data_IF_502969930235
#
_entry.id   IF_502969930235
#
_cell.length_a   1.000
_cell.length_b   1.000
_cell.length_c   1.000
_cell.angle_alpha   90.00
_cell.angle_beta   90.00
_cell.angle_gamma   90.00
#
_symmetry.space_group_name_H-M   'P 1'
#
loop_
_entity.id
_entity.type
_entity.pdbx_description
1 polymer ?
#
# COMPACT_ATOMS: atom_id res chain seq x y z
N UNK A 1 -3.93 -16.20 65.24
CA UNK A 1 -4.51 -16.53 63.59
C UNK A 1 -3.41 -17.32 63.28
N UNK A 2 -3.25 -18.92 62.60
CA UNK A 2 -2.61 -19.52 62.40
C UNK A 2 -2.79 -19.28 60.52
N UNK A 3 -1.65 -19.08 59.64
CA UNK A 3 -2.29 -18.92 58.41
C UNK A 3 -2.13 -19.99 58.04
N UNK A 4 -2.97 -21.14 57.22
CA UNK A 4 -2.73 -22.16 56.72
C UNK A 4 -1.93 -22.23 55.75
N UNK A 5 -0.23 -21.96 55.81
CA UNK A 5 0.05 -22.66 54.12
C UNK A 5 0.14 -23.63 53.33
N UNK A 6 -0.74 -24.89 54.13
CA UNK A 6 -0.70 -25.80 52.74
C UNK A 6 -1.90 -25.88 51.85
N UNK A 7 -2.96 -24.60 52.46
CA UNK A 7 -4.09 -24.56 51.28
C UNK A 7 -3.55 -23.31 50.34
N UNK A 8 -2.81 -22.91 50.44
CA UNK A 8 -2.07 -21.49 49.74
C UNK A 8 -1.05 -22.36 48.66
N UNK A 9 -0.38 -23.25 49.12
CA UNK A 9 0.75 -23.73 48.35
C UNK A 9 -0.55 -25.17 47.60
N UNK A 10 -1.25 -25.70 48.25
CA UNK A 10 -2.38 -26.41 46.46
C UNK A 10 -2.90 -25.66 45.21
N UNK A 11 -3.00 -23.87 45.72
CA UNK A 11 -3.53 -23.84 44.91
C UNK A 11 -2.93 -22.90 43.77
N UNK A 12 -1.36 -22.49 43.91
CA UNK A 12 -0.26 -22.17 43.22
C UNK A 12 -0.35 -22.61 42.03
N UNK A 13 -0.62 -24.01 41.67
CA UNK A 13 -0.19 -25.04 40.29
C UNK A 13 -1.70 -24.89 39.67
N UNK A 14 -2.76 -24.48 39.85
CA UNK A 14 -3.57 -24.29 38.74
C UNK A 14 -3.66 -22.87 38.48
N UNK A 15 -3.70 -22.20 39.45
CA UNK A 15 -3.16 -20.24 39.22
C UNK A 15 -2.18 -20.45 38.16
N UNK A 16 -0.90 -21.13 38.35
CA UNK A 16 0.09 -20.72 37.69
C UNK A 16 -0.06 -21.37 36.18
N UNK A 17 -0.64 -22.63 36.16
CA UNK A 17 -1.10 -23.34 34.64
C UNK A 17 -2.19 -22.07 34.41
N UNK A 18 -3.57 -21.31 35.01
CA UNK A 18 -3.92 -20.62 34.47
C UNK A 18 -3.58 -19.32 33.98
N UNK A 19 -2.42 -18.87 34.39
CA UNK A 19 -1.41 -17.60 34.31
C UNK A 19 -0.68 -17.82 32.96
N UNK A 20 -0.10 -18.92 32.85
CA UNK A 20 0.60 -19.29 31.94
C UNK A 20 -0.54 -19.44 30.24
N UNK A 21 -1.73 -19.90 30.40
CA UNK A 21 -2.83 -20.24 29.41
C UNK A 21 -3.25 -19.09 28.72
N UNK A 22 -3.27 -17.72 29.95
CA UNK A 22 -3.87 -16.74 29.31
C UNK A 22 -2.64 -16.04 28.41
N UNK A 23 -1.15 -16.18 28.97
CA UNK A 23 0.02 -15.97 28.13
C UNK A 23 -0.15 -16.76 26.76
N UNK A 24 -0.22 -17.60 26.78
CA UNK A 24 -0.57 -18.62 25.08
C UNK A 24 -1.22 -17.64 24.39
N UNK A 25 -2.72 -17.45 24.92
CA UNK A 25 -3.70 -17.05 24.63
C UNK A 25 -3.80 -15.37 23.47
N UNK A 26 -2.38 -14.57 24.38
CA UNK A 26 -2.61 -13.13 23.53
C UNK A 26 -0.87 -13.59 22.73
N UNK A 27 -0.25 -14.79 22.32
CA UNK A 27 0.21 -14.46 21.20
C UNK A 27 -0.67 -13.95 20.06
N UNK A 28 -0.53 -13.36 19.02
CA UNK A 28 -0.95 -12.64 17.90
C UNK A 28 -1.09 -13.81 17.43
N UNK A 29 -2.31 -13.97 16.61
CA UNK A 29 -2.75 -15.14 15.79
C UNK A 29 -2.10 -14.58 14.49
N UNK A 30 -0.93 -14.85 14.43
CA UNK A 30 -0.05 -14.45 13.35
C UNK A 30 -0.63 -14.97 11.91
N UNK A 31 -0.87 -14.07 11.42
CA UNK A 31 -2.14 -13.69 9.92
C UNK A 31 -1.60 -14.64 9.06
N UNK A 32 -1.95 -15.83 8.98
CA UNK A 32 -1.25 -16.51 7.77
C UNK A 32 -1.63 -16.26 6.53
N UNK A 33 -0.05 -16.37 5.79
CA UNK A 33 0.17 -16.14 4.38
C UNK A 33 1.18 -15.67 3.51
N UNK A 34 2.34 -14.87 4.53
CA UNK A 34 3.20 -14.32 4.22
C UNK A 34 4.56 -14.54 4.73
N UNK A 35 4.79 -15.67 6.03
CA UNK A 35 5.70 -16.05 6.70
C UNK A 35 7.33 -16.23 5.53
N UNK A 36 6.58 -16.96 4.50
CA UNK A 36 7.70 -17.09 3.49
C UNK A 36 8.20 -15.67 3.06
N UNK A 37 7.51 -14.85 2.40
CA UNK A 37 7.81 -13.42 2.03
C UNK A 37 8.32 -12.27 2.73
N UNK A 38 7.95 -12.45 3.70
CA UNK A 38 8.11 -11.29 4.96
C UNK A 38 9.30 -12.22 5.80
N UNK A 39 9.72 -13.08 5.78
CA UNK A 39 11.04 -13.75 6.47
C UNK A 39 12.44 -12.68 6.47
N UNK A 40 12.24 -12.08 7.65
CA UNK A 40 13.96 -11.08 8.21
C UNK A 40 13.71 -9.72 6.92
N UNK A 41 12.21 -9.82 6.29
CA UNK A 41 12.04 -8.34 5.84
C UNK A 41 11.82 -7.18 7.22
N UNK A 42 12.90 -6.05 6.81
CA UNK A 42 12.78 -4.93 7.97
C UNK A 42 12.38 -3.68 7.73
N UNK A 43 12.05 -3.37 6.38
CA UNK A 43 11.08 -2.20 5.45
C UNK A 43 10.68 -2.56 4.24
N UNK A 44 9.46 -2.09 4.24
CA UNK A 44 8.58 -2.46 3.23
C UNK A 44 8.61 -0.97 2.44
N UNK A 45 9.71 -1.04 1.28
CA UNK A 45 9.91 0.37 0.47
C UNK A 45 9.51 -0.42 -0.46
N UNK A 46 8.30 0.58 -1.58
CA UNK A 46 8.27 -0.33 -2.89
C UNK A 46 7.35 0.81 -3.59
N UNK A 47 8.19 0.72 -5.32
CA UNK A 47 7.94 1.90 -6.24
C UNK A 47 6.78 0.94 -7.04
N UNK A 48 6.10 1.67 -7.22
CA UNK A 48 4.75 0.81 -8.85
C UNK A 48 4.89 1.53 -9.58
N UNK A 49 6.05 1.05 -10.92
CA UNK A 49 5.45 1.42 -12.07
C UNK A 49 4.45 1.18 -12.74
N UNK A 50 3.46 2.38 -13.22
CA UNK A 50 2.20 1.97 -13.69
C UNK A 50 2.18 2.54 -14.98
N UNK A 51 1.61 1.40 -16.25
CA UNK A 51 1.28 2.06 -17.25
C UNK A 51 -0.18 1.73 -17.52
N UNK A 52 -0.90 0.57 -16.88
CA UNK A 52 -2.27 0.43 -17.73
C UNK A 52 -2.92 1.85 -17.46
N UNK A 53 -3.63 1.79 -19.05
CA UNK A 53 -4.47 2.56 -19.39
C UNK A 53 -6.13 2.41 -19.14
N UNK A 54 -6.48 0.87 -19.22
CA UNK A 54 -7.89 0.61 -19.00
C UNK A 54 -8.04 0.85 -17.49
N UNK A 55 -9.41 2.07 -17.19
CA UNK A 55 -9.39 1.57 -15.51
C UNK A 55 -10.37 1.03 -15.44
N UNK A 56 -10.89 0.05 -16.02
CA UNK A 56 -11.88 -1.09 -15.54
C UNK A 56 -10.47 -2.34 -15.28
N UNK A 57 -9.30 -2.60 -15.71
CA UNK A 57 -8.67 -3.03 -14.95
C UNK A 57 -7.68 -2.38 -14.06
N UNK A 58 -7.43 -0.73 -13.79
CA UNK A 58 -6.55 0.00 -12.83
C UNK A 58 -7.27 -0.30 -11.67
N UNK A 59 -8.75 -0.29 -11.43
CA UNK A 59 -9.30 -0.31 -10.43
C UNK A 59 -9.21 -1.29 -9.44
N UNK A 60 -9.26 -2.76 -9.80
CA UNK A 60 -8.94 -3.93 -8.70
C UNK A 60 -7.70 -3.89 -8.24
N UNK A 61 -6.49 -3.74 -9.81
CA UNK A 61 -5.26 -3.79 -8.84
C UNK A 61 -4.92 -2.25 -8.32
N UNK A 62 -5.67 -1.79 -8.37
CA UNK A 62 -4.91 -0.46 -7.00
C UNK A 62 -6.24 -0.54 -5.61
N UNK A 63 -6.95 -1.42 -5.51
CA UNK A 63 -7.64 -1.95 -4.63
C UNK A 63 -6.48 -3.26 -3.66
N UNK A 64 -5.67 -4.00 -4.91
CA UNK A 64 -4.95 -4.91 -3.99
C UNK A 64 -3.68 -4.18 -3.68
N UNK A 65 -3.14 -3.27 -4.71
CA UNK A 65 -2.04 -2.56 -3.78
C UNK A 65 -2.64 -1.74 -2.34
N UNK A 66 -3.43 -0.66 -2.03
CA UNK A 66 -3.60 -0.45 -1.47
C UNK A 66 -4.31 -1.35 -0.42
N UNK A 67 -4.43 -2.57 -0.26
CA UNK A 67 -4.54 -3.22 0.39
C UNK A 67 -3.31 -3.86 1.24
N UNK A 68 -2.13 -4.06 0.16
CA UNK A 68 -1.08 -4.45 0.31
C UNK A 68 -0.34 -4.00 1.53
N UNK A 69 -0.12 -2.43 1.54
CA UNK A 69 0.61 -1.90 2.26
C UNK A 69 -0.42 -1.71 3.49
N UNK A 70 -1.42 -2.02 3.57
CA UNK A 70 -2.68 -2.02 4.75
C UNK A 70 -2.55 -3.40 4.97
N UNK A 71 -2.21 -4.17 4.70
CA UNK A 71 -2.14 -5.61 5.41
C UNK A 71 -1.26 -5.60 6.89
N UNK A 72 -1.68 -6.29 8.36
CA UNK A 72 -1.56 -6.60 9.18
C UNK A 72 0.10 -6.59 9.55
N UNK A 73 0.45 -7.84 9.01
CA UNK A 73 2.27 -7.99 8.92
C UNK A 73 2.70 -6.99 7.76
N UNK A 74 2.28 -6.11 7.21
CA UNK A 74 3.38 -5.15 6.37
C UNK A 74 3.41 -4.38 7.55
N UNK A 75 2.19 -3.78 8.39
CA UNK A 75 2.07 -2.77 9.45
C UNK A 75 2.67 -3.42 10.52
N UNK A 76 2.62 -4.82 10.85
CA UNK A 76 3.71 -5.08 12.00
C UNK A 76 4.97 -4.83 11.67
N UNK A 77 5.92 -4.60 10.79
CA UNK A 77 7.64 -4.20 10.74
C UNK A 77 7.59 -2.92 11.63
N UNK A 78 9.18 -3.23 11.54
CA UNK A 78 9.90 -1.98 12.30
C UNK A 78 9.49 -0.97 11.96
N UNK A 79 9.39 -0.63 10.48
CA UNK A 79 9.03 0.65 9.87
C UNK A 79 7.47 0.52 8.99
N UNK A 80 7.37 1.78 9.25
CA UNK A 80 5.96 1.81 8.48
C UNK A 80 6.32 1.91 6.80
N UNK A 81 5.88 1.25 5.92
CA UNK A 81 5.73 0.70 4.29
C UNK A 81 6.09 2.22 4.08
N UNK A 82 6.78 2.90 2.86
CA UNK A 82 7.00 4.12 2.10
C UNK A 82 6.41 3.54 0.48
N UNK A 83 5.21 4.44 0.38
CA UNK A 83 4.89 3.73 -1.04
C UNK A 83 5.28 5.06 -2.10
N UNK A 84 5.98 4.71 -3.46
CA UNK A 84 5.58 5.63 -4.45
C UNK A 84 4.93 4.73 -5.45
N UNK A 85 4.56 5.82 -6.61
CA UNK A 85 3.68 5.32 -7.53
C UNK A 85 4.27 5.71 -8.32
N UNK A 86 4.86 5.55 -9.72
CA UNK A 86 4.90 6.49 -10.78
C UNK A 86 4.56 6.31 -12.32
N UNK A 87 3.46 6.99 -12.57
CA UNK A 87 2.77 6.91 -13.43
C UNK A 87 3.46 7.38 -14.86
N UNK A 88 3.42 6.48 -16.26
CA UNK A 88 3.42 6.94 -17.42
C UNK A 88 3.34 6.11 -18.18
N UNK A 89 3.39 6.39 -19.58
CA UNK A 89 2.61 5.86 -20.55
C UNK A 89 0.61 5.73 -20.85
N UNK A 90 -0.23 4.78 -21.31
CA UNK A 90 -1.49 5.57 -21.21
C UNK A 90 -2.56 5.70 -20.02
N UNK A 91 -1.54 5.14 -18.62
CA UNK A 91 -2.50 5.48 -17.91
C UNK A 91 -2.35 6.97 -17.27
N UNK A 92 -1.79 8.07 -17.77
CA UNK A 92 -1.57 9.29 -17.53
C UNK A 92 -2.88 10.09 -17.94
N UNK A 93 -3.89 9.33 -18.96
CA UNK A 93 -5.16 10.13 -19.13
C UNK A 93 -5.86 9.57 -18.54
N UNK A 94 -5.84 8.74 -17.47
CA UNK A 94 -6.76 8.49 -16.64
C UNK A 94 -6.81 9.45 -14.79
N UNK A 95 -5.35 10.53 -15.46
CA UNK A 95 -5.17 11.60 -14.08
C UNK A 95 -5.57 12.34 -14.30
N UNK A 96 -6.14 12.88 -15.58
CA UNK A 96 -6.48 13.87 -16.25
C UNK A 96 -8.17 14.40 -15.97
N UNK A 97 -8.82 15.59 -15.23
CA UNK A 97 -9.52 16.02 -14.85
C UNK A 97 -10.45 16.53 -16.14
N UNK A 98 -9.78 16.19 -17.56
CA UNK A 98 -10.42 16.52 -18.71
C UNK A 98 -11.08 14.82 -19.19
N UNK A 99 -12.84 14.84 -19.12
CA UNK A 99 -13.75 14.21 -19.63
C UNK A 99 -13.91 13.53 -20.85
N UNK A 100 -13.50 14.90 -22.16
CA UNK A 100 -13.76 14.97 -23.15
C UNK A 100 -13.29 13.16 -23.69
N UNK A 101 -12.12 12.84 -23.22
CA UNK A 101 -12.06 11.36 -24.43
C UNK A 101 -12.88 10.19 -23.64
N UNK A 102 -13.79 10.45 -22.36
CA UNK A 102 -14.38 9.61 -22.27
C UNK A 102 -15.97 9.19 -21.77
N UNK A 103 -16.50 8.09 -22.44
CA UNK A 103 -17.93 7.59 -22.14
C UNK A 103 -18.72 7.81 -20.44
N UNK A 104 -20.27 8.40 -20.64
CA UNK A 104 -20.40 8.18 -19.24
C UNK A 104 -19.64 7.18 -18.04
N UNK A 105 -19.82 6.06 -18.71
CA UNK A 105 -19.21 4.55 -17.98
C UNK A 105 -18.08 4.52 -17.84
N UNK A 106 -17.27 5.06 -18.47
CA UNK A 106 -15.50 5.32 -18.73
C UNK A 106 -15.42 5.60 -17.17
N UNK A 107 -15.99 7.43 -17.48
CA UNK A 107 -15.64 8.35 -16.67
C UNK A 107 -16.03 8.04 -15.31
N UNK A 108 -17.06 7.24 -15.03
CA UNK A 108 -17.36 6.49 -13.72
C UNK A 108 -16.12 6.16 -13.28
N UNK A 109 -15.62 5.77 -14.00
CA UNK A 109 -14.60 4.39 -13.55
C UNK A 109 -13.49 4.85 -13.54
N UNK A 110 -12.95 5.80 -13.97
CA UNK A 110 -11.72 6.91 -14.14
C UNK A 110 -11.84 7.65 -12.27
N UNK A 111 -13.46 8.42 -12.50
CA UNK A 111 -13.65 8.64 -11.14
C UNK A 111 -13.56 8.31 -9.76
N UNK A 112 -13.73 6.83 -10.12
CA UNK A 112 -13.20 5.57 -8.90
C UNK A 112 -11.88 5.50 -8.40
N UNK A 113 -11.05 5.69 -10.11
CA UNK A 113 -9.15 5.43 -9.78
C UNK A 113 -9.21 6.80 -9.18
N UNK A 114 -9.71 7.88 -9.36
CA UNK A 114 -8.79 9.21 -8.88
C UNK A 114 -9.55 9.15 -7.52
N UNK A 115 -10.18 8.88 -6.97
CA UNK A 115 -10.82 8.92 -5.72
C UNK A 115 -9.87 8.16 -4.91
N UNK A 116 -9.51 6.59 -5.48
CA UNK A 116 -8.53 5.95 -4.88
C UNK A 116 -7.41 6.54 -4.35
N UNK A 117 -6.95 6.85 -5.42
CA UNK A 117 -5.69 7.63 -5.59
C UNK A 117 -5.21 8.83 -3.98
N UNK A 118 -6.60 9.46 -4.31
CA UNK A 118 -6.94 10.65 -3.22
C UNK A 118 -6.58 9.92 -2.04
N UNK A 119 -7.44 8.95 -1.41
CA UNK A 119 -7.30 8.29 -0.61
C UNK A 119 -5.52 7.68 0.13
N UNK A 120 -5.32 7.17 -1.37
CA UNK A 120 -4.12 7.02 -1.23
C UNK A 120 -3.10 8.24 -0.93
N UNK A 121 -2.98 8.74 -1.53
CA UNK A 121 -2.34 10.57 -0.71
C UNK A 121 -2.52 10.52 0.50
N UNK A 122 -3.70 10.72 1.40
CA UNK A 122 -4.15 10.49 2.50
C UNK A 122 -3.39 9.45 3.47
N UNK A 123 -3.40 8.52 3.34
CA UNK A 123 -2.09 7.37 3.61
C UNK A 123 -0.97 7.34 3.21
N UNK A 124 -0.64 8.68 2.48
CA UNK A 124 0.84 8.86 2.85
C UNK A 124 1.81 8.63 1.63
N UNK A 125 1.00 8.08 0.68
CA UNK A 125 1.66 7.11 -0.69
C UNK A 125 2.12 9.08 -1.44
N UNK A 126 3.26 8.52 -2.21
CA UNK A 126 3.53 9.46 -3.57
C UNK A 126 3.29 9.51 -4.42
N UNK A 127 2.79 9.81 -5.80
CA UNK A 127 2.15 9.39 -6.70
C UNK A 127 2.60 10.88 -7.77
N UNK A 128 3.46 10.33 -8.79
CA UNK A 128 4.34 11.19 -9.70
C UNK A 128 3.26 10.69 -11.27
N UNK A 129 3.68 11.73 -11.43
CA UNK A 129 3.14 11.34 -13.20
C UNK A 129 4.12 11.98 -14.01
N UNK A 130 4.65 11.39 -15.05
CA UNK A 130 6.15 11.41 -15.83
C UNK A 130 5.59 12.69 -17.12
N UNK A 131 5.85 13.39 -17.14
CA UNK A 131 5.77 14.86 -18.02
C UNK A 131 6.03 14.34 -19.79
N UNK A 132 7.43 13.35 -20.20
CA UNK A 132 7.19 13.15 -21.47
C UNK A 132 5.91 12.01 -22.03
N UNK A 133 5.78 11.25 -20.43
CA UNK A 133 3.80 10.68 -21.11
C UNK A 133 2.93 11.41 -21.25
N UNK A 134 3.03 12.74 -19.76
CA UNK A 134 1.80 13.75 -20.51
C UNK A 134 2.00 14.54 -22.58
N UNK A 135 3.02 14.51 -22.36
CA UNK A 135 3.33 15.37 -23.85
C UNK A 135 3.01 13.87 -25.18
N UNK A 136 3.45 13.20 -24.32
CA UNK A 136 3.39 12.18 -25.54
C UNK A 136 1.93 11.55 -25.84
N UNK A 137 1.03 11.63 -24.95
CA UNK A 137 -0.39 10.73 -24.65
C UNK A 137 -0.81 13.06 -25.26
N UNK A 138 -0.88 13.74 -25.77
CA UNK A 138 -1.31 14.63 -25.49
C UNK A 138 -2.67 15.21 -24.56
N UNK A 139 -1.99 14.96 -23.43
CA UNK A 139 -2.57 15.32 -22.13
C UNK A 139 -1.71 17.00 -21.20
N UNK A 140 -2.89 17.57 -21.12
CA UNK A 140 -2.53 19.19 -20.33
C UNK A 140 -1.77 19.01 -19.12
N UNK A 141 -1.03 19.09 -18.67
CA UNK A 141 -0.67 19.40 -17.16
C UNK A 141 -1.46 20.23 -16.11
N UNK A 142 -1.83 21.24 -16.38
CA UNK A 142 -2.83 21.43 -15.74
C UNK A 142 -3.98 20.91 -15.72
N UNK A 143 -4.70 20.22 -16.31
CA UNK A 143 -5.81 19.39 -15.79
C UNK A 143 -5.31 17.84 -15.08
N UNK A 144 -3.98 18.11 -14.19
CA UNK A 144 -3.72 16.87 -13.73
C UNK A 144 -4.21 16.99 -12.11
N UNK A 145 -5.01 16.13 -11.49
CA UNK A 145 -5.58 15.63 -10.47
C UNK A 145 -4.19 16.57 -9.29
N UNK A 146 -4.50 17.50 -8.22
CA UNK A 146 -3.34 18.25 -7.55
C UNK A 146 -2.97 16.65 -6.39
N UNK A 147 -3.48 15.80 -6.29
CA UNK A 147 -2.66 14.50 -5.48
C UNK A 147 -1.33 13.96 -6.32
N UNK A 148 -1.57 14.19 -7.56
CA UNK A 148 -0.52 13.63 -8.00
C UNK A 148 0.57 14.54 -8.93
N UNK A 149 1.98 14.43 -8.53
CA UNK A 149 3.13 15.68 -8.54
C UNK A 149 3.96 15.63 -10.24
N UNK A 150 3.78 16.47 -11.20
CA UNK A 150 4.56 15.86 -11.74
C UNK A 150 6.12 15.84 -12.17
N UNK A 151 6.61 15.14 -12.50
CA UNK A 151 7.80 14.70 -12.71
C UNK A 151 8.49 15.02 -14.26
N UNK A 152 10.02 15.22 -14.21
CA UNK A 152 10.35 15.62 -16.08
C UNK A 152 10.14 14.06 -16.20
N UNK A 153 11.06 13.02 -15.93
CA UNK A 153 11.09 12.05 -16.30
C UNK A 153 10.56 10.80 -15.22
N UNK A 154 9.56 9.60 -15.40
CA UNK A 154 9.50 8.70 -14.73
C UNK A 154 10.22 7.68 -14.63
N UNK A 155 11.01 7.31 -15.68
CA UNK A 155 12.10 6.10 -15.38
C UNK A 155 13.54 7.01 -14.61
N UNK A 156 13.54 8.15 -14.28
CA UNK A 156 14.27 8.54 -13.82
C UNK A 156 13.70 8.38 -12.04
N UNK A 157 12.87 8.82 -11.87
CA UNK A 157 11.94 8.17 -10.21
C UNK A 157 11.90 6.77 -10.19
N UNK A 158 11.78 5.85 -11.28
CA UNK A 158 12.04 4.78 -10.82
C UNK A 158 13.27 4.26 -10.58
N UNK A 159 14.02 4.15 -11.29
CA UNK A 159 15.71 4.23 -10.93
C UNK A 159 15.74 4.13 -9.76
N UNK A 160 15.82 5.86 -9.50
CA UNK A 160 15.95 6.81 -8.18
C UNK A 160 15.45 6.08 -6.68
N UNK A 161 13.99 6.04 -6.84
CA UNK A 161 13.23 4.89 -6.01
C UNK A 161 14.19 3.40 -5.47
N UNK A 162 14.16 2.90 -6.68
CA UNK A 162 15.19 1.41 -6.39
C UNK A 162 16.23 1.73 -6.60
N UNK A 163 17.29 2.57 -6.97
CA UNK A 163 18.68 2.81 -6.20
C UNK A 163 18.50 2.98 -4.90
N UNK A 164 17.33 3.52 -4.26
CA UNK A 164 17.16 4.35 -2.58
C UNK A 164 16.88 2.71 -1.80
N UNK A 165 16.58 1.89 -2.43
CA UNK A 165 16.05 0.41 -1.99
C UNK A 165 14.82 -0.25 -1.89
N UNK A 166 13.79 0.61 -2.80
CA UNK A 166 12.70 0.53 -3.10
C UNK A 166 12.71 -0.68 -4.37
N UNK A 167 11.41 -1.62 -3.63
CA UNK A 167 11.46 -2.60 -4.50
C UNK A 167 10.49 -2.36 -5.90
N UNK A 168 10.82 -2.70 -6.85
CA UNK A 168 9.85 -2.33 -8.09
C UNK A 168 8.86 -3.12 -8.57
N UNK A 169 7.70 -2.71 -8.77
CA UNK A 169 6.45 -3.50 -8.84
C UNK A 169 5.74 -2.77 -10.07
N UNK A 170 6.19 -3.53 -11.19
CA UNK A 170 5.50 -3.42 -12.68
C UNK A 170 3.95 -3.64 -12.98
N UNK A 171 3.30 -2.81 -13.70
CA UNK A 171 1.52 -2.79 -13.97
C UNK A 171 1.70 -2.25 -15.15
N UNK A 172 2.13 -3.10 -16.13
CA UNK A 172 1.84 -3.12 -17.42
C UNK A 172 0.16 -2.60 -18.33
#
# INVERSE_FOLDING_TARGET
MSVNYKSILRRIPPIFFAAIYMVLMSLPAGAAGYDNALKGVKNYDAVYEVSQGDPKVVNPVFLVIKNSYKAPEVKALAKDPNIAIVFHGPVVKLLSTDSASFNEAELAEVQKFQTTLKQMKKDGVTLEVCRYALKGMGVDEATIIPEVDPVDNGFVSVIGYQMQGYAVVRIP
#
